data_IF_580530833111
#
_entry.id   IF_580530833111
#
_cell.length_a   1.000
_cell.length_b   1.000
_cell.length_c   1.000
_cell.angle_alpha   90.00
_cell.angle_beta   90.00
_cell.angle_gamma   90.00
#
_symmetry.space_group_name_H-M   'P 1'
#
loop_
_entity.id
_entity.type
_entity.pdbx_description
1 polymer ?
#
# COMPACT_ATOMS: atom_id res chain seq x y z
N UNK A 1 15.77 7.49 -4.18
CA UNK A 1 14.52 9.06 -4.40
C UNK A 1 13.19 8.83 -3.35
N UNK A 2 13.05 8.33 -3.51
CA UNK A 2 11.54 7.69 -2.18
C UNK A 2 12.43 7.08 -1.20
N UNK A 3 11.02 7.63 -0.24
CA UNK A 3 11.67 7.72 2.06
C UNK A 3 10.69 6.86 2.11
N UNK A 4 9.89 6.91 1.81
CA UNK A 4 8.58 6.24 3.00
C UNK A 4 7.81 5.59 1.80
N UNK A 5 6.82 4.42 2.31
CA UNK A 5 5.55 4.11 1.83
C UNK A 5 4.28 4.95 3.11
N UNK A 6 4.15 6.21 2.28
CA UNK A 6 3.47 7.29 3.12
C UNK A 6 1.83 7.16 3.19
N UNK A 7 1.36 6.74 2.13
CA UNK A 7 -0.11 6.83 1.97
C UNK A 7 -0.46 6.12 1.01
N UNK A 8 -1.86 5.37 1.00
CA UNK A 8 -2.72 5.11 -0.45
C UNK A 8 -4.12 5.55 -0.21
N UNK A 9 -4.27 5.91 -1.79
CA UNK A 9 -5.62 6.51 -2.22
C UNK A 9 -6.74 5.33 -2.15
N UNK A 10 -7.91 5.33 -1.53
CA UNK A 10 -8.84 4.09 -1.77
C UNK A 10 -10.09 4.76 -2.33
N UNK A 11 -10.15 4.64 -3.42
CA UNK A 11 -11.82 4.46 -4.00
C UNK A 11 -13.24 3.98 -3.25
N UNK A 12 -14.17 4.74 -2.76
CA UNK A 12 -15.16 5.11 -1.59
C UNK A 12 -15.82 5.11 -2.78
N UNK A 13 -17.66 4.33 -2.22
CA UNK A 13 -18.63 5.14 -2.14
C UNK A 13 -19.24 6.30 -1.16
N UNK A 14 -18.87 6.07 0.24
CA UNK A 14 -19.02 6.37 0.82
C UNK A 14 -17.57 6.75 2.21
N UNK A 15 -16.68 7.63 1.80
CA UNK A 15 -16.24 8.00 2.74
C UNK A 15 -15.76 8.01 4.29
N UNK A 16 -16.86 8.25 5.25
CA UNK A 16 -17.33 8.68 6.30
C UNK A 16 -17.57 6.91 6.83
N UNK A 17 -18.21 5.81 5.80
CA UNK A 17 -18.72 5.10 6.50
C UNK A 17 -17.42 3.89 6.17
N UNK A 18 -16.92 4.33 4.99
CA UNK A 18 -15.30 3.62 4.97
C UNK A 18 -14.75 3.60 6.45
N UNK A 19 -14.48 5.25 6.57
CA UNK A 19 -13.98 5.26 7.98
C UNK A 19 -13.92 4.39 9.08
N UNK A 20 -15.13 3.81 9.45
CA UNK A 20 -15.46 3.03 9.94
C UNK A 20 -14.74 1.93 10.97
N UNK A 21 -14.13 1.58 9.74
CA UNK A 21 -13.56 0.05 9.67
C UNK A 21 -11.99 0.81 10.42
N UNK A 22 -11.26 1.59 9.87
CA UNK A 22 -10.16 2.18 10.24
C UNK A 22 -10.04 2.59 11.65
N UNK A 23 -11.04 3.27 12.08
CA UNK A 23 -11.62 3.90 13.84
C UNK A 23 -11.45 2.63 14.63
N UNK A 24 -12.23 1.99 13.84
CA UNK A 24 -12.91 0.61 14.97
C UNK A 24 -11.57 -0.05 15.28
N UNK A 25 -10.98 -0.54 14.32
CA UNK A 25 -9.76 -2.02 14.25
C UNK A 25 -8.23 -0.60 14.80
N UNK A 26 -8.43 0.07 13.99
CA UNK A 26 -6.73 0.58 14.45
C UNK A 26 -6.90 1.86 15.41
N UNK A 27 -8.42 2.28 15.39
CA UNK A 27 -7.79 3.78 15.91
C UNK A 27 -7.19 4.71 15.72
N UNK A 28 -7.72 4.49 14.03
CA UNK A 28 -7.30 5.74 12.88
C UNK A 28 -8.67 7.17 13.44
N UNK A 29 -7.62 7.97 13.31
CA UNK A 29 -8.15 9.57 13.34
C UNK A 29 -8.51 10.54 12.07
N UNK A 30 -9.52 11.37 12.09
CA UNK A 30 -9.51 12.16 10.75
C UNK A 30 -8.13 13.33 11.09
N UNK A 31 -7.26 13.55 10.16
CA UNK A 31 -5.94 14.40 9.80
C UNK A 31 -6.58 15.21 9.51
N UNK A 32 -7.86 15.27 8.16
CA UNK A 32 -8.28 16.31 7.29
C UNK A 32 -9.51 15.91 6.75
N UNK A 33 -10.34 17.02 5.98
CA UNK A 33 -10.94 16.57 4.81
C UNK A 33 -10.67 17.57 3.82
N UNK A 34 -10.92 17.39 2.60
CA UNK A 34 -10.28 18.00 1.29
C UNK A 34 -10.92 17.73 0.03
N UNK A 35 -11.32 18.59 -1.13
CA UNK A 35 -11.41 17.91 -2.35
C UNK A 35 -9.90 17.78 -3.09
N UNK A 36 -10.17 17.17 -4.24
CA UNK A 36 -8.90 17.01 -5.26
C UNK A 36 -9.82 16.90 -7.26
N UNK A 37 -9.41 18.13 -7.44
CA UNK A 37 -9.39 18.17 -9.05
C UNK A 37 -9.17 17.01 -9.78
N UNK A 38 -7.92 17.02 -9.30
CA UNK A 38 -7.59 15.62 -10.43
C UNK A 38 -7.91 14.04 -10.26
N UNK A 39 -8.55 14.02 -9.39
CA UNK A 39 -9.07 12.81 -8.90
C UNK A 39 -10.55 12.66 -8.78
N UNK A 40 -11.21 14.15 -9.02
CA UNK A 40 -12.43 14.03 -9.21
C UNK A 40 -13.79 13.47 -8.15
N UNK A 41 -12.80 14.21 -7.00
CA UNK A 41 -13.24 13.44 -5.51
C UNK A 41 -13.34 14.25 -4.20
N UNK A 42 -14.21 14.27 -3.16
CA UNK A 42 -13.71 14.87 -2.12
C UNK A 42 -13.02 13.26 -1.54
N UNK A 43 -12.11 14.19 -0.75
CA UNK A 43 -11.69 13.15 0.52
C UNK A 43 -11.50 13.23 1.81
N UNK A 44 -11.45 12.05 2.32
CA UNK A 44 -11.34 12.03 4.02
C UNK A 44 -10.05 11.70 4.35
N UNK A 45 -9.51 12.03 4.75
CA UNK A 45 -7.67 11.63 5.27
C UNK A 45 -7.91 10.99 6.41
N UNK A 46 -7.15 10.22 6.57
CA UNK A 46 -7.14 9.35 8.29
C UNK A 46 -5.48 9.45 8.20
N UNK A 47 -5.24 9.57 9.91
CA UNK A 47 -4.17 9.38 10.14
C UNK A 47 -4.25 7.77 10.55
N UNK A 48 -3.10 6.90 10.14
CA UNK A 48 -3.26 5.47 10.16
C UNK A 48 -1.75 5.67 10.89
N UNK A 49 -0.81 5.40 12.30
CA UNK A 49 0.16 5.22 12.42
C UNK A 49 0.97 6.80 12.10
N UNK A 50 2.20 6.93 11.60
CA UNK A 50 2.62 7.73 10.83
C UNK A 50 2.22 8.16 9.56
N UNK A 51 1.61 7.50 9.06
CA UNK A 51 1.07 7.28 7.54
C UNK A 51 -0.64 7.57 7.41
N UNK A 52 -0.74 7.46 6.03
CA UNK A 52 -2.21 8.02 5.67
C UNK A 52 -3.26 7.56 5.03
N UNK A 53 -4.56 7.26 5.30
CA UNK A 53 -5.07 6.51 4.48
C UNK A 53 -6.33 7.92 3.69
N UNK A 54 -6.15 7.57 2.23
CA UNK A 54 -6.99 8.89 1.49
C UNK A 54 -8.56 8.21 1.01
N UNK A 55 -9.31 8.40 1.97
CA UNK A 55 -10.47 7.57 1.52
C UNK A 55 -11.14 8.57 0.26
N UNK A 56 -11.26 8.45 -0.89
CA UNK A 56 -11.82 9.12 -2.09
C UNK A 56 -12.98 9.00 -2.68
N UNK A 57 -14.35 9.80 -2.38
CA UNK A 57 -15.38 9.84 -2.99
C UNK A 57 -15.46 10.20 -3.91
N UNK A 58 -16.82 9.82 -5.45
CA UNK A 58 -16.32 10.81 -6.35
C UNK A 58 -17.63 12.27 -6.29
N UNK A 59 -16.78 13.20 -6.76
CA UNK A 59 -17.50 14.38 -6.77
C UNK A 59 -17.03 15.19 -8.00
N UNK A 60 -18.38 14.40 -9.07
CA UNK A 60 -18.71 14.64 -10.21
C UNK A 60 -18.15 13.46 -10.91
N UNK A 61 -17.49 14.08 -12.18
CA UNK A 61 -16.69 12.94 -12.92
C UNK A 61 -15.28 13.39 -12.64
N UNK A 62 -14.68 11.82 -12.95
CA UNK A 62 -13.16 12.10 -12.39
C UNK A 62 -13.02 10.63 -12.48
N UNK A 63 -11.44 10.23 -12.48
CA UNK A 63 -10.67 9.35 -12.07
C UNK A 63 -11.57 8.38 -10.91
N UNK A 64 -11.87 9.01 -9.91
CA UNK A 64 -12.62 7.97 -8.92
C UNK A 64 -13.47 7.01 -9.09
N UNK A 65 -14.52 8.46 -9.81
CA UNK A 65 -16.00 7.90 -10.66
C UNK A 65 -15.21 6.21 -11.63
N UNK A 66 -14.13 6.71 -12.09
CA UNK A 66 -14.64 5.92 -13.51
C UNK A 66 -14.05 4.34 -12.96
N UNK A 67 -13.00 4.58 -11.93
CA UNK A 67 -12.38 3.77 -11.09
C UNK A 67 -13.33 2.97 -10.53
N UNK A 68 -14.58 3.79 -9.94
CA UNK A 68 -15.28 2.91 -8.91
C UNK A 68 -16.66 2.17 -10.36
N UNK A 69 -16.97 2.83 -11.32
CA UNK A 69 -17.29 2.02 -12.14
C UNK A 69 -17.17 1.03 -12.63
N UNK A 70 -15.81 0.69 -12.81
CA UNK A 70 -14.81 -0.04 -13.51
C UNK A 70 -14.74 -1.51 -12.58
N UNK A 71 -14.42 -0.95 -11.61
CA UNK A 71 -13.85 -2.18 -10.53
C UNK A 71 -14.42 -1.99 -8.89
N UNK A 72 -15.52 -1.24 -8.64
CA UNK A 72 -16.05 -1.15 -6.95
C UNK A 72 -15.26 -0.25 -6.08
N UNK A 73 -15.63 -0.63 -4.96
CA UNK A 73 -14.79 0.20 -3.99
C UNK A 73 -13.67 -0.70 -4.01
N UNK A 74 -12.83 -0.01 -4.25
CA UNK A 74 -10.81 -1.00 -4.01
C UNK A 74 -9.75 0.23 -3.91
N UNK A 75 -8.20 -0.16 -3.35
CA UNK A 75 -6.96 0.89 -3.59
C UNK A 75 -7.14 1.05 -4.89
N UNK A 76 -6.72 2.45 -4.94
CA UNK A 76 -6.26 2.90 -6.39
C UNK A 76 -5.45 3.21 -7.01
N UNK A 77 -4.47 3.57 -5.13
CA UNK A 77 -3.28 4.39 -5.36
C UNK A 77 -2.65 4.22 -5.12
N UNK A 78 -0.78 3.77 -5.28
CA UNK A 78 -0.01 3.78 -4.38
C UNK A 78 1.06 5.07 -3.87
N UNK A 79 1.00 5.56 -2.82
CA UNK A 79 1.58 6.84 -2.44
C UNK A 79 2.85 6.49 -1.42
N UNK A 80 3.90 7.13 -1.87
CA UNK A 80 4.98 7.58 -1.74
C UNK A 80 5.28 8.89 -1.06
N UNK A 81 6.73 9.17 0.06
CA UNK A 81 7.28 10.35 -0.48
C UNK A 81 8.54 10.33 -0.55
N UNK A 82 8.74 11.87 -1.09
CA UNK A 82 10.44 11.58 -0.80
C UNK A 82 10.89 13.08 -0.36
N UNK A 83 11.75 13.52 0.10
CA UNK A 83 12.48 14.80 0.34
C UNK A 83 12.86 15.95 -0.51
N UNK A 84 12.52 15.51 -1.59
CA UNK A 84 12.50 16.37 -3.16
C UNK A 84 11.34 15.87 -4.18
N UNK A 85 10.57 16.53 -3.89
CA UNK A 85 9.73 16.06 -4.88
C UNK A 85 9.65 16.62 -6.49
N UNK A 86 10.48 18.08 -6.90
CA UNK A 86 10.80 19.04 -7.79
C UNK A 86 12.18 17.61 -8.06
N UNK A 87 13.18 17.52 -7.62
CA UNK A 87 14.21 16.55 -8.38
C UNK A 87 13.54 15.37 -8.83
N UNK A 88 12.80 14.79 -7.94
CA UNK A 88 11.78 13.90 -8.54
C UNK A 88 11.08 13.64 -10.14
N UNK A 89 10.23 15.21 -9.64
CA UNK A 89 9.66 15.29 -11.20
C UNK A 89 10.25 15.90 -12.46
N UNK A 90 11.70 16.36 -12.09
CA UNK A 90 12.02 17.00 -12.97
C UNK A 90 13.07 15.60 -13.76
N UNK A 91 13.36 14.52 -12.73
CA UNK A 91 13.60 12.93 -13.31
C UNK A 91 12.94 12.24 -14.22
N UNK A 92 11.25 12.34 -13.80
CA UNK A 92 10.53 11.29 -14.75
C UNK A 92 10.15 12.30 -15.94
N UNK A 93 9.91 13.91 -15.99
CA UNK A 93 10.01 14.80 -16.99
C UNK A 93 11.42 14.55 -17.96
N UNK A 94 12.61 14.56 -17.48
CA UNK A 94 13.69 13.23 -18.59
C UNK A 94 13.56 12.27 -18.76
N UNK A 95 12.82 11.30 -18.40
CA UNK A 95 12.02 10.11 -18.52
C UNK A 95 11.26 9.95 -19.87
N UNK A 96 10.37 11.14 -19.55
CA UNK A 96 9.51 10.97 -21.04
C UNK A 96 8.22 10.57 -19.82
N UNK A 97 8.14 10.96 -18.70
CA UNK A 97 6.88 10.77 -17.73
C UNK A 97 6.15 11.60 -17.52
N UNK A 98 4.65 11.32 -18.29
CA UNK A 98 3.81 12.39 -17.72
C UNK A 98 3.22 12.55 -16.50
N UNK A 99 3.51 13.88 -15.98
CA UNK A 99 2.76 13.68 -14.40
C UNK A 99 1.89 15.23 -14.39
N UNK A 100 0.96 14.79 -13.23
CA UNK A 100 0.08 16.02 -12.88
C UNK A 100 0.23 16.53 -11.48
N UNK A 101 0.23 17.67 -10.70
CA UNK A 101 1.02 18.16 -10.04
C UNK A 101 -0.62 18.90 -9.65
N UNK A 102 -1.20 18.47 -8.00
CA UNK A 102 -2.37 18.94 -7.58
C UNK A 102 -1.28 19.33 -5.87
N UNK A 103 -1.44 20.72 -5.73
CA UNK A 103 -0.70 21.00 -4.25
C UNK A 103 0.42 20.82 -4.58
N UNK A 104 0.87 20.00 -3.36
CA UNK A 104 2.60 19.64 -2.98
C UNK A 104 2.85 18.11 -3.63
N UNK A 105 0.95 17.30 -4.04
CA UNK A 105 1.26 15.73 -4.62
C UNK A 105 2.05 16.02 -6.23
N UNK A 106 2.50 14.95 -6.58
CA UNK A 106 2.50 14.59 -7.90
C UNK A 106 1.97 13.85 -7.95
N UNK A 107 1.58 13.49 -9.50
CA UNK A 107 0.39 12.28 -9.75
C UNK A 107 1.43 11.68 -11.10
N UNK A 108 1.07 10.15 -11.10
CA UNK A 108 1.54 9.60 -12.39
C UNK A 108 1.16 8.70 -12.32
N UNK A 109 1.44 7.48 -13.29
CA UNK A 109 0.44 6.04 -13.75
C UNK A 109 1.05 5.36 -15.17
N UNK A 110 0.20 4.63 -15.51
CA UNK A 110 0.27 3.83 -16.88
C UNK A 110 0.20 5.06 -18.24
N UNK A 111 0.81 4.88 -19.06
CA UNK A 111 1.75 3.75 -19.39
C UNK A 111 2.77 3.73 -18.96
N UNK A 112 3.57 4.65 -17.98
CA UNK A 112 4.43 4.42 -18.00
C UNK A 112 5.29 3.30 -16.29
N UNK A 113 4.12 3.30 -16.17
CA UNK A 113 4.51 1.64 -14.92
C UNK A 113 3.43 0.57 -15.19
N UNK A 114 4.05 -0.44 -14.51
CA UNK A 114 3.26 -1.19 -15.11
C UNK A 114 1.98 -1.78 -13.82
N UNK A 115 0.63 -1.05 -14.81
CA UNK A 115 -0.90 -0.55 -14.00
C UNK A 115 -1.09 0.11 -12.94
N UNK A 116 0.18 0.76 -12.58
CA UNK A 116 -0.28 1.20 -11.13
C UNK A 116 -0.15 2.93 -11.00
N UNK A 117 -1.17 3.67 -10.90
CA UNK A 117 -1.09 5.03 -10.19
C UNK A 117 -0.15 5.39 -9.11
N UNK A 118 0.63 6.33 -9.14
CA UNK A 118 1.40 6.76 -8.11
C UNK A 118 0.91 8.34 -7.45
N UNK A 119 1.16 8.21 -6.48
CA UNK A 119 0.80 9.27 -5.65
C UNK A 119 2.48 9.72 -4.88
N UNK A 120 3.26 11.16 -5.05
CA UNK A 120 4.21 11.67 -4.74
C UNK A 120 3.89 12.90 -3.49
N UNK A 121 4.52 12.44 -2.36
CA UNK A 121 3.93 14.03 -1.43
C UNK A 121 5.79 14.14 -1.22
N UNK A 122 5.84 15.29 -0.50
CA UNK A 122 6.85 15.58 0.28
C UNK A 122 6.72 14.61 1.83
N UNK A 123 8.43 14.51 2.19
CA UNK A 123 8.55 13.49 3.27
C UNK A 123 7.76 14.71 4.87
N UNK A 124 7.05 14.30 5.30
CA UNK A 124 6.47 14.95 6.50
C UNK A 124 6.33 14.03 7.93
N UNK A 125 6.79 14.47 8.93
CA UNK A 125 6.74 14.01 10.05
C UNK A 125 5.75 14.21 10.77
N UNK A 126 5.10 13.00 10.78
CA UNK A 126 3.77 12.56 11.80
C UNK A 126 4.10 11.91 12.84
N UNK A 127 2.88 12.50 13.86
CA UNK A 127 2.97 12.28 15.35
C UNK A 127 2.17 10.36 14.85
N UNK A 128 2.43 9.89 15.23
CA UNK A 128 1.54 8.21 15.69
C UNK A 128 0.30 8.43 16.11
N UNK A 129 -0.20 7.76 15.44
CA UNK A 129 -2.10 7.81 15.93
C UNK A 129 -2.19 5.94 15.77
N UNK A 130 -3.10 6.02 16.85
CA UNK A 130 -3.74 4.70 17.10
C UNK A 130 -2.83 3.68 17.24
N UNK A 131 -3.24 2.18 16.77
CA UNK A 131 -2.55 1.08 17.26
C UNK A 131 -1.37 0.89 15.93
N UNK A 132 -1.68 1.56 14.71
CA UNK A 132 -0.33 1.35 13.67
C UNK A 132 0.71 1.91 13.84
N UNK A 133 1.58 1.28 13.22
CA UNK A 133 2.98 2.52 12.94
C UNK A 133 3.27 3.01 11.79
N UNK A 134 3.41 2.52 10.84
CA UNK A 134 3.29 2.73 9.66
C UNK A 134 2.67 1.81 8.83
N UNK A 135 2.41 2.11 7.36
CA UNK A 135 2.90 1.76 6.25
C UNK A 135 4.14 1.59 5.75
N UNK A 136 3.87 0.23 5.32
CA UNK A 136 5.69 -0.14 4.86
C UNK A 136 5.29 -1.09 3.51
N UNK A 137 4.44 -0.91 2.53
CA UNK A 137 4.60 -1.73 1.31
C UNK A 137 3.47 -1.31 0.92
N UNK A 138 3.45 -1.55 -0.34
CA UNK A 138 2.01 -1.87 -1.27
C UNK A 138 2.09 -2.97 -2.40
N UNK A 139 1.89 -3.76 -2.68
CA UNK A 139 1.84 -5.31 -3.24
C UNK A 139 1.25 -4.92 -4.88
N UNK A 140 2.24 -4.70 -5.68
CA UNK A 140 1.53 -4.93 -7.17
C UNK A 140 2.22 -5.99 -8.08
N UNK A 141 0.49 -6.87 -8.32
CA UNK A 141 0.46 -8.32 -9.08
C UNK A 141 0.04 -7.75 -10.35
N UNK A 142 1.46 -9.00 -11.44
CA UNK A 142 1.92 -8.98 -12.68
C UNK A 142 1.82 -10.20 -12.90
N UNK A 143 0.96 -9.66 -14.22
CA UNK A 143 1.53 -10.74 -15.60
C UNK A 143 2.53 -10.66 -16.07
N UNK A 144 3.01 -9.26 -16.33
CA UNK A 144 4.65 -9.14 -16.61
C UNK A 144 5.08 -9.64 -15.96
N UNK A 145 6.30 -9.70 -16.79
CA UNK A 145 7.57 -10.26 -15.62
C UNK A 145 8.37 -9.09 -14.74
N UNK A 146 8.02 -9.75 -13.36
CA UNK A 146 8.79 -8.98 -12.69
C UNK A 146 10.02 -8.23 -12.45
N UNK A 147 10.95 -8.97 -13.79
CA UNK A 147 12.37 -8.27 -13.33
C UNK A 147 12.21 -7.07 -14.46
N UNK A 148 11.54 -6.98 -15.52
CA UNK A 148 11.22 -5.99 -16.14
C UNK A 148 10.64 -5.09 -15.43
N UNK A 149 9.14 -5.18 -14.68
CA UNK A 149 8.89 -4.11 -13.44
C UNK A 149 10.13 -3.70 -12.70
N UNK A 150 10.53 -4.44 -11.97
CA UNK A 150 11.51 -4.33 -11.05
C UNK A 150 12.53 -2.87 -11.45
N UNK A 151 13.35 -3.15 -13.08
CA UNK A 151 13.77 -2.43 -13.72
C UNK A 151 13.24 -1.03 -14.29
N UNK A 152 12.10 -0.80 -14.46
CA UNK A 152 11.27 0.23 -14.85
C UNK A 152 11.00 1.34 -13.43
N UNK A 153 10.71 0.42 -11.90
CA UNK A 153 11.30 1.03 -11.17
C UNK A 153 12.35 1.53 -10.63
N UNK A 154 13.08 1.00 -10.59
CA UNK A 154 14.40 2.13 -10.43
C UNK A 154 14.82 2.72 -11.42
N UNK A 155 14.77 2.41 -12.68
CA UNK A 155 14.89 3.63 -13.64
C UNK A 155 13.91 4.79 -12.98
N UNK A 156 12.68 4.82 -12.32
CA UNK A 156 11.74 6.06 -12.40
C UNK A 156 12.17 6.93 -10.98
N UNK A 157 12.10 5.73 -10.08
CA UNK A 157 12.25 6.06 -8.57
C UNK A 157 13.75 6.35 -8.07
N UNK A 158 14.94 5.95 -9.13
CA UNK A 158 15.92 5.86 -8.39
C UNK A 158 16.15 4.34 -7.42
N UNK A 159 16.05 3.63 -7.51
CA UNK A 159 15.87 2.87 -6.47
C UNK A 159 17.29 1.84 -7.11
N UNK A 160 17.73 1.02 -5.54
CA UNK A 160 19.31 0.28 -5.60
C UNK A 160 18.87 -0.99 -6.01
N UNK A 161 19.36 -1.60 -7.18
CA UNK A 161 19.10 -3.04 -6.87
C UNK A 161 19.43 -3.89 -6.35
N UNK A 162 20.58 -3.87 -5.54
CA UNK A 162 21.72 -4.55 -4.41
C UNK A 162 20.85 -4.50 -3.44
N UNK A 163 19.95 -3.88 -2.98
CA UNK A 163 18.75 -3.67 -1.80
C UNK A 163 17.95 -4.94 -1.85
N UNK A 164 17.62 -5.13 -2.89
CA UNK A 164 16.01 -6.07 -3.43
C UNK A 164 16.39 -7.66 -2.41
N UNK A 165 15.29 -7.81 -2.14
CA UNK A 165 14.86 -8.89 -1.71
C UNK A 165 14.20 -9.94 -2.57
N UNK A 166 14.68 -11.17 -3.08
CA UNK A 166 13.81 -11.68 -3.90
C UNK A 166 13.04 -12.55 -2.79
N UNK A 167 11.58 -12.97 -3.17
CA UNK A 167 10.74 -13.23 -2.71
C UNK A 167 9.85 -14.39 -3.59
N UNK A 168 8.84 -15.68 -2.92
CA UNK A 168 8.21 -16.01 -3.88
C UNK A 168 7.75 -16.90 -2.96
N UNK A 169 6.43 -17.70 -3.20
CA UNK A 169 5.42 -18.06 -2.90
C UNK A 169 4.65 -19.54 -3.22
N UNK A 170 4.49 -20.94 -2.87
CA UNK A 170 3.98 -22.05 -3.44
C UNK A 170 2.72 -21.44 -3.04
N UNK A 171 2.30 -21.57 -2.27
CA UNK A 171 0.79 -21.31 -1.33
C UNK A 171 0.52 -20.09 -2.64
N UNK A 172 0.50 -19.16 -2.12
CA UNK A 172 0.08 -17.44 -2.49
C UNK A 172 0.38 -18.05 -4.44
N UNK A 173 1.11 -18.60 -5.19
CA UNK A 173 1.14 -18.47 -6.25
C UNK A 173 1.91 -17.68 -7.34
N UNK A 174 3.31 -16.99 -6.61
CA UNK A 174 3.72 -15.98 -7.16
C UNK A 174 5.34 -15.79 -6.71
N UNK A 175 5.98 -15.31 -7.48
CA UNK A 175 7.19 -15.17 -7.14
C UNK A 175 7.45 -13.59 -7.87
N UNK A 176 8.47 -12.99 -6.85
CA UNK A 176 9.10 -11.33 -7.10
C UNK A 176 10.15 -11.25 -6.27
N UNK A 177 10.10 -9.91 -6.41
CA UNK A 177 10.81 -9.12 -4.94
C UNK A 177 10.05 -8.14 -4.55
N UNK A 178 10.80 -7.79 -3.32
CA UNK A 178 10.93 -6.31 -2.80
C UNK A 178 11.53 -5.33 -3.37
N UNK A 179 11.15 -4.39 -3.22
CA UNK A 179 12.21 -2.96 -3.92
C UNK A 179 12.45 -2.15 -2.73
N UNK A 180 13.09 -2.49 -1.65
CA UNK A 180 13.56 -1.79 -0.51
C UNK A 180 14.34 -0.88 -0.99
N UNK A 181 13.69 0.72 -0.22
CA UNK A 181 14.13 1.58 -0.56
C UNK A 181 15.44 2.26 0.35
N UNK A 182 15.24 1.48 1.93
CA UNK A 182 16.90 2.03 2.56
C UNK A 182 16.85 1.07 3.89
N UNK A 183 17.60 -0.27 3.42
CA UNK A 183 17.42 -1.50 4.46
C UNK A 183 19.04 -1.41 4.48
N UNK A 184 19.17 -1.61 5.46
CA UNK A 184 18.30 -1.88 6.73
C UNK A 184 17.43 -0.57 7.86
N UNK A 185 17.73 0.55 7.60
CA UNK A 185 17.07 1.56 8.61
C UNK A 185 16.17 1.69 8.71
N UNK A 186 15.14 1.70 7.34
CA UNK A 186 13.75 1.13 7.04
C UNK A 186 13.21 0.48 6.15
N UNK A 187 11.94 -0.22 6.75
CA UNK A 187 11.25 -1.26 5.64
C UNK A 187 10.86 -0.94 4.67
N UNK A 188 10.47 0.01 4.69
CA UNK A 188 9.69 0.60 3.09
C UNK A 188 10.17 0.19 2.17
N UNK A 189 9.04 -0.74 1.05
CA UNK A 189 9.21 -1.08 -0.25
C UNK A 189 7.51 -1.19 -0.89
N UNK A 190 8.29 -1.80 -2.02
CA UNK A 190 7.75 -1.85 -3.34
C UNK A 190 7.16 -3.82 -3.04
N UNK A 191 6.15 -4.48 -3.42
CA UNK A 191 6.53 -6.00 -3.23
C UNK A 191 5.96 -6.21 -5.20
N UNK A 192 6.99 -6.45 -5.93
CA UNK A 192 6.54 -6.66 -7.61
C UNK A 192 6.23 -8.23 -7.56
N UNK A 193 5.11 -9.20 -7.21
CA UNK A 193 4.78 -10.47 -7.17
C UNK A 193 3.86 -10.51 -8.56
N UNK A 194 4.85 -11.41 -9.68
CA UNK A 194 4.54 -12.16 -11.00
C UNK A 194 3.55 -13.15 -10.40
N UNK A 195 2.30 -13.10 -10.82
CA UNK A 195 1.43 -14.61 -10.61
C UNK A 195 1.96 -15.68 -11.54
N UNK A 196 1.74 -16.97 -10.94
CA UNK A 196 2.62 -18.75 -11.80
C UNK A 196 1.32 -19.20 -11.39
N UNK A 197 0.21 -18.98 -10.81
CA UNK A 197 -0.70 -19.81 -10.56
C UNK A 197 -2.44 -19.23 -10.46
N UNK A 198 -2.87 -19.22 -12.14
CA UNK A 198 -4.27 -18.94 -12.48
C UNK A 198 -5.82 -18.58 -11.24
N UNK A 199 -5.24 -20.06 -10.69
CA UNK A 199 -6.73 -20.47 -9.60
C UNK A 199 -6.74 -19.92 -8.46
N UNK A 200 -5.03 -19.58 -8.00
CA UNK A 200 -5.08 -18.45 -6.70
C UNK A 200 -5.89 -17.44 -6.36
N UNK A 201 -5.71 -16.64 -5.71
CA UNK A 201 -6.73 -15.13 -5.01
C UNK A 201 -6.22 -14.41 -6.00
N UNK A 202 -4.38 -14.32 -5.76
CA UNK A 202 -4.03 -13.27 -6.67
C UNK A 202 -3.79 -13.46 -8.08
N UNK A 203 -4.32 -14.79 -8.52
CA UNK A 203 -4.49 -15.27 -10.03
C UNK A 203 -5.60 -14.67 -10.57
N UNK A 204 -6.77 -15.34 -10.04
CA UNK A 204 -8.11 -14.21 -10.17
C UNK A 204 -8.06 -12.92 -10.13
N UNK A 205 -7.47 -12.23 -9.29
CA UNK A 205 -7.38 -10.93 -9.13
C UNK A 205 -6.92 -10.16 -10.48
N UNK A 206 -5.53 -10.90 -11.10
CA UNK A 206 -4.55 -10.56 -11.73
C UNK A 206 -5.50 -10.41 -13.43
N UNK A 207 -5.56 -11.72 -13.36
CA UNK A 207 -6.79 -12.11 -15.03
C UNK A 207 -7.64 -10.85 -15.02
N UNK A 208 -8.22 -10.63 -14.02
CA UNK A 208 -9.44 -9.44 -14.20
C UNK A 208 -8.85 -8.12 -14.59
N UNK A 209 -7.78 -7.59 -13.64
CA UNK A 209 -6.92 -6.59 -13.92
C UNK A 209 -5.89 -6.04 -14.58
N UNK A 210 -5.22 -7.05 -15.15
CA UNK A 210 -3.69 -7.06 -15.24
C UNK A 210 -2.88 -6.88 -14.41
N UNK A 211 -1.62 -6.08 -14.86
CA UNK A 211 -0.57 -5.49 -13.42
C UNK A 211 -1.48 -4.17 -12.74
N UNK A 212 -1.25 -4.63 -11.69
CA UNK A 212 -2.22 -3.78 -11.01
C UNK A 212 -1.69 -3.86 -9.39
N UNK A 213 -2.17 -2.58 -8.30
CA UNK A 213 -2.17 -2.46 -7.65
C UNK A 213 -3.32 -3.39 -6.76
N UNK A 214 -2.36 -4.04 -5.65
CA UNK A 214 -3.65 -5.32 -5.10
C UNK A 214 -3.38 -5.11 -3.33
N UNK A 215 -2.52 -4.56 -2.64
CA UNK A 215 -2.74 -4.35 -1.68
C UNK A 215 -1.76 -3.28 -0.79
N UNK A 216 -1.91 -3.48 0.37
CA UNK A 216 -0.86 -2.51 0.96
C UNK A 216 -0.70 -3.49 2.37
N UNK A 217 0.39 -3.41 2.77
CA UNK A 217 0.87 -3.69 4.42
C UNK A 217 1.21 -2.09 5.84
N UNK A 218 0.84 -2.55 7.05
CA UNK A 218 0.90 -1.72 7.56
C UNK A 218 1.21 -2.51 9.21
N UNK A 219 2.55 -2.20 9.50
CA UNK A 219 3.56 -2.56 10.97
C UNK A 219 2.47 -1.73 12.28
N UNK A 220 1.77 -2.41 13.02
CA UNK A 220 1.59 -2.37 14.27
C UNK A 220 1.80 -2.37 15.32
N UNK A 221 2.42 -1.63 16.45
CA UNK A 221 3.04 -1.97 17.36
C UNK A 221 2.05 -2.27 18.41
N UNK A 222 0.98 -2.13 18.44
CA UNK A 222 -0.23 -3.05 19.06
C UNK A 222 -1.02 -3.87 18.64
N UNK A 223 -0.52 -4.72 18.39
CA UNK A 223 -0.92 -6.19 17.66
C UNK A 223 -1.99 -6.86 18.32
N UNK A 224 -2.05 -7.54 20.14
CA UNK A 224 -3.04 -7.86 20.87
C UNK A 224 -4.13 -6.63 20.72
N UNK A 225 -3.95 -5.43 20.44
CA UNK A 225 -5.51 -4.13 20.66
C UNK A 225 -5.95 -4.18 19.40
N UNK A 226 -4.87 -4.46 18.23
CA UNK A 226 -5.98 -4.59 16.69
C UNK A 226 -6.58 -6.04 17.02
N UNK A 227 -5.77 -7.00 17.66
CA UNK A 227 -6.41 -8.55 17.85
C UNK A 227 -7.82 -8.14 18.02
N UNK A 228 -7.66 -7.98 19.28
CA UNK A 228 -8.96 -7.69 20.26
C UNK A 228 -9.95 -7.39 19.27
N UNK A 229 -9.75 -5.80 18.92
CA UNK A 229 -10.84 -5.25 17.73
C UNK A 229 -11.31 -5.56 16.60
N UNK A 230 -10.79 -6.59 16.30
CA UNK A 230 -10.90 -7.61 14.81
C UNK A 230 -12.02 -8.71 15.33
N UNK A 231 -11.47 -9.10 16.73
CA UNK A 231 -12.31 -10.23 17.19
C UNK A 231 -13.88 -9.66 17.97
N UNK A 232 -13.51 -8.59 19.07
CA UNK A 232 -14.78 -7.88 19.81
C UNK A 232 -15.89 -7.48 18.37
N UNK A 233 -15.77 -6.83 17.47
CA UNK A 233 -16.51 -6.68 16.39
C UNK A 233 -16.75 -7.39 15.35
N UNK A 234 -16.48 -8.65 15.24
CA UNK A 234 -16.35 -9.98 14.19
C UNK A 234 -15.84 -9.37 13.20
N UNK A 235 -15.14 -8.34 12.33
CA UNK A 235 -14.54 -8.36 11.80
C UNK A 235 -13.62 -9.10 10.61
N UNK A 236 -14.00 -9.66 9.27
CA UNK A 236 -13.05 -10.57 8.33
C UNK A 236 -12.23 -10.01 8.39
N UNK A 237 -10.71 -10.88 8.81
CA UNK A 237 -9.62 -11.08 8.85
C UNK A 237 -9.03 -12.51 8.50
N UNK A 238 -7.88 -13.12 8.26
CA UNK A 238 -7.04 -13.84 7.78
C UNK A 238 -5.99 -14.16 8.65
N UNK A 239 -5.97 -15.12 9.56
CA UNK A 239 -4.26 -14.84 10.33
C UNK A 239 -3.43 -15.68 9.67
N UNK A 240 -2.07 -14.87 9.62
CA UNK A 240 -0.72 -15.10 9.11
C UNK A 240 -0.65 -16.82 8.73
N UNK A 241 -0.60 -17.51 9.51
CA UNK A 241 -0.33 -18.95 9.60
C UNK A 241 -1.84 -19.70 10.47
N UNK A 242 -1.54 -21.18 10.31
CA UNK A 242 -3.00 -21.30 11.18
C UNK A 242 -2.61 -22.12 12.55
N UNK A 243 -1.27 -21.37 13.00
CA UNK A 243 -0.73 -21.96 14.22
C UNK A 243 -0.86 -20.96 15.05
N UNK A 244 -1.01 -20.87 16.84
CA UNK A 244 -1.02 -20.15 17.66
C UNK A 244 0.24 -19.21 17.44
N UNK A 245 0.86 -19.51 17.28
CA UNK A 245 2.89 -18.83 17.06
C UNK A 245 2.63 -17.96 15.73
N UNK A 246 1.74 -18.14 14.94
CA UNK A 246 1.91 -17.43 13.76
C UNK A 246 0.84 -16.32 13.53
N UNK A 247 -0.37 -16.26 14.44
CA UNK A 247 -1.63 -16.06 14.90
C UNK A 247 -0.77 -14.75 15.12
N UNK A 248 0.26 -14.66 16.03
CA UNK A 248 0.79 -13.41 17.29
C UNK A 248 1.67 -12.59 15.86
N UNK A 249 1.77 -13.12 14.95
CA UNK A 249 2.70 -12.32 13.84
C UNK A 249 1.81 -11.47 13.27
N UNK A 250 0.51 -11.47 12.66
CA UNK A 250 -0.56 -10.62 12.18
C UNK A 250 -1.51 -11.49 11.25
N UNK A 251 -1.72 -10.62 10.54
CA UNK A 251 -2.97 -11.43 9.25
C UNK A 251 -3.29 -10.34 8.16
N UNK A 252 -4.80 -10.73 7.70
CA UNK A 252 -4.62 -9.65 6.13
C UNK A 252 -6.59 -9.62 7.18
N UNK A 253 -6.37 -7.88 7.28
CA UNK A 253 -8.09 -7.42 7.49
C UNK A 253 -8.42 -7.37 5.97
N UNK A 254 -9.54 -8.08 5.56
CA UNK A 254 -10.61 -8.13 4.34
C UNK A 254 -10.87 -7.13 3.68
N UNK A 255 -10.92 -6.54 2.53
CA UNK A 255 -11.49 -5.29 1.74
C UNK A 255 -12.89 -4.73 2.13
N UNK A 256 -14.28 -5.55 3.24
CA UNK A 256 -14.89 -5.20 3.33
C UNK A 256 -15.72 -4.35 4.43
N UNK A 257 -13.82 -4.62 5.30
CA UNK A 257 -14.38 -4.20 6.61
C UNK A 257 -13.33 -2.61 6.70
N UNK A 258 -12.69 -1.85 5.13
CA UNK A 258 -11.79 -1.28 4.60
C UNK A 258 -12.23 -0.07 3.24
N UNK A 259 -13.05 -0.30 3.13
CA UNK A 259 -13.32 0.53 1.71
C UNK A 259 -12.96 0.00 0.55
N UNK A 260 -12.91 -1.30 0.53
CA UNK A 260 -11.84 -2.33 -0.47
C UNK A 260 -10.66 -2.83 -0.09
N UNK A 261 -10.30 -2.25 0.71
CA UNK A 261 -8.66 -2.32 0.97
C UNK A 261 -8.20 -3.75 1.18
N UNK A 262 -7.72 -4.70 0.63
CA UNK A 262 -6.92 -5.52 1.06
C UNK A 262 -5.86 -5.20 1.97
N UNK A 263 -5.59 -4.79 3.86
CA UNK A 263 -4.79 -4.71 4.14
C UNK A 263 -4.00 -6.01 5.02
N UNK A 264 -2.71 -5.87 4.84
CA UNK A 264 -1.95 -6.66 5.27
C UNK A 264 -1.38 -6.07 6.62
N UNK A 265 -1.61 -6.47 8.27
CA UNK A 265 -1.40 -6.29 9.27
C UNK A 265 0.28 -6.89 9.70
N UNK A 266 1.54 -6.39 9.87
CA UNK A 266 2.22 -7.26 10.91
C UNK A 266 3.01 -6.54 11.94
N UNK A 267 2.66 -7.27 13.54
CA UNK A 267 3.52 -6.67 14.00
C UNK A 267 4.98 -6.18 14.16
N UNK A 268 5.34 -5.35 14.86
CA UNK A 268 6.26 -4.81 14.90
C UNK A 268 7.53 -5.85 14.76
N UNK A 269 8.48 -5.11 13.54
CA UNK A 269 9.68 -5.73 13.01
C UNK A 269 9.19 -7.14 11.95
N UNK A 270 8.27 -8.03 12.32
CA UNK A 270 8.10 -9.63 11.83
C UNK A 270 8.60 -9.16 9.84
N UNK A 271 7.94 -8.45 9.10
CA UNK A 271 8.10 -8.27 7.94
C UNK A 271 9.75 -8.28 7.79
N UNK A 272 10.41 -8.24 8.55
CA UNK A 272 11.85 -8.29 8.09
C UNK A 272 12.45 -9.72 7.89
N UNK A 273 11.19 -11.07 8.32
CA UNK A 273 11.75 -11.77 7.82
C UNK A 273 11.71 -12.00 6.51
N UNK A 274 10.95 -11.38 5.46
CA UNK A 274 11.13 -11.50 4.16
C UNK A 274 11.61 -10.83 3.25
N UNK A 275 12.40 -9.74 3.67
CA UNK A 275 13.63 -8.30 3.50
C UNK A 275 14.78 -9.27 3.00
N UNK A 276 15.02 -10.33 3.75
CA UNK A 276 16.13 -11.25 3.81
C UNK A 276 17.17 -10.62 4.92
N UNK A 277 16.52 -10.58 6.10
CA UNK A 277 17.23 -9.24 7.33
C UNK A 277 16.86 -10.19 8.60
N UNK A 278 16.25 -11.76 8.59
CA UNK A 278 16.01 -12.33 9.81
C UNK A 278 16.21 -11.56 11.10
N UNK A 279 17.68 -11.45 11.30
CA UNK A 279 18.24 -10.77 12.31
C UNK A 279 17.46 -9.72 12.87
N UNK A 280 16.89 -8.53 12.14
CA UNK A 280 16.43 -7.74 12.81
C UNK A 280 14.84 -8.30 13.55
N UNK A 281 14.65 -9.52 13.40
CA UNK A 281 12.93 -10.06 13.26
C UNK A 281 13.22 -9.76 14.90
N UNK A 282 12.20 -9.07 15.39
CA UNK A 282 12.19 -9.36 16.86
C UNK A 282 11.33 -10.32 17.76
N UNK A 283 11.40 -10.96 18.88
CA UNK A 283 10.89 -11.65 19.29
C UNK A 283 9.08 -11.10 19.70
N UNK A 284 7.65 -11.77 19.71
CA UNK A 284 6.69 -11.09 20.30
C UNK A 284 6.66 -10.46 21.36
N UNK A 285 6.34 -9.55 21.98
CA UNK A 285 6.06 -9.17 23.28
C UNK A 285 5.12 -9.58 23.79
#
# INVERSE_FOLDING_TARGET
>A
MLDRCDRVQVAVIDRHKAAEGYRRIFGAETAREDSSRHLGAKRLILALGESEIELCEPDGAGRVGDHLAKWGESLMTAGYSTVDVAALERRLDQLGVTTAREGEQLYFGPPHTPGVPFVISPSTYRPRVGRASFLYETTNTLVSDWRTAAAIYSGLFGLDPSRFSKIGSHRFAYEGTLTLFDPPNRLDRIELSQVTGPDSAMGRFTARRGDSLYMAYVEVHDWPGVHAALMDSKSRWTPRGKDAATERDGGWVHPKELGGLLLGVSRTTVAWEWSGRKHLVAAPR
#
